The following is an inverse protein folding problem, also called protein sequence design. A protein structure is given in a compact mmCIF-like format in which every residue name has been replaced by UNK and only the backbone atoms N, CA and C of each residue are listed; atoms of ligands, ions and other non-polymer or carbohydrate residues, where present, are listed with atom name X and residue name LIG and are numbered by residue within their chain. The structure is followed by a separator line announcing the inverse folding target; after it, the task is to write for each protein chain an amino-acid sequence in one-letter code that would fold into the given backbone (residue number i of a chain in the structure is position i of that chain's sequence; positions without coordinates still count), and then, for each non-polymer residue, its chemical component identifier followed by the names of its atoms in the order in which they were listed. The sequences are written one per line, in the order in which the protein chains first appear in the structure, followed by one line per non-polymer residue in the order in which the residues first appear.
data_IF_736253613471
#
_entry.id   IF_736253613471
#
_cell.length_a   1.000
_cell.length_b   1.000
_cell.length_c   1.000
_cell.angle_alpha   90.00
_cell.angle_beta   90.00
_cell.angle_gamma   90.00
#
_symmetry.space_group_name_H-M   'P 1'
#
loop_
_entity.id
_entity.type
_entity.pdbx_description
1 polymer ?
#
# COMPACT_ATOMS: atom_id res chain seq x y z
N UNK A 1 5.59 -24.14 -39.79
CA UNK A 1 4.64 -23.26 -39.60
C UNK A 1 4.82 -23.68 -37.78
N UNK A 2 4.82 -22.65 -37.38
CA UNK A 2 5.25 -22.63 -36.03
C UNK A 2 4.66 -20.93 -35.45
N UNK A 3 3.42 -20.76 -35.04
CA UNK A 3 2.62 -19.59 -34.31
C UNK A 3 2.47 -19.86 -32.52
N UNK A 4 3.61 -19.68 -31.95
CA UNK A 4 3.87 -19.67 -30.23
C UNK A 4 2.46 -18.78 -29.83
N UNK A 5 0.99 -18.88 -29.77
CA UNK A 5 0.19 -18.43 -29.16
C UNK A 5 0.67 -18.18 -27.35
N UNK A 6 1.59 -17.21 -26.98
CA UNK A 6 1.80 -16.87 -25.65
C UNK A 6 1.85 -15.20 -25.50
N UNK A 7 0.51 -14.61 -25.37
CA UNK A 7 0.69 -13.33 -25.12
C UNK A 7 -0.87 -12.42 -25.13
N UNK A 8 -0.96 -12.91 -23.63
CA UNK A 8 -2.06 -11.93 -23.20
C UNK A 8 -2.01 -11.77 -21.90
N UNK A 9 -1.59 -10.49 -21.66
CA UNK A 9 -1.02 -9.91 -20.08
C UNK A 9 -1.88 -9.41 -19.15
N UNK A 10 -2.03 -10.36 -18.38
CA UNK A 10 -3.15 -9.75 -17.35
C UNK A 10 -2.70 -8.31 -16.87
N UNK A 11 -3.04 -7.20 -17.88
CA UNK A 11 -2.90 -6.09 -17.76
C UNK A 11 -4.17 -5.73 -16.27
N UNK A 12 -5.16 -6.06 -17.11
CA UNK A 12 -6.92 -5.28 -16.91
C UNK A 12 -7.11 -5.93 -15.53
N UNK A 13 -6.29 -6.83 -14.89
CA UNK A 13 -7.37 -7.68 -13.40
C UNK A 13 -7.42 -6.79 -11.99
N UNK A 14 -6.25 -6.05 -12.15
CA UNK A 14 -5.99 -5.17 -11.38
C UNK A 14 -6.61 -3.85 -11.06
N UNK A 15 -7.03 -3.21 -12.52
CA UNK A 15 -8.00 -2.07 -12.71
C UNK A 15 -9.21 -2.69 -12.77
N UNK A 16 -9.65 -3.39 -12.03
CA UNK A 16 -11.13 -3.87 -12.23
C UNK A 16 -12.07 -2.77 -10.66
N UNK A 17 -12.57 -2.60 -10.41
CA UNK A 17 -13.44 -1.76 -9.26
C UNK A 17 -13.36 -2.86 -8.60
N UNK A 18 -13.44 -3.89 -8.18
CA UNK A 18 -13.38 -4.87 -7.16
C UNK A 18 -12.18 -4.96 -6.41
N UNK A 19 -10.88 -4.75 -7.12
CA UNK A 19 -9.71 -4.87 -6.84
C UNK A 19 -9.23 -3.53 -6.06
N UNK A 20 -9.78 -1.94 -6.86
CA UNK A 20 -9.76 -1.04 -6.25
C UNK A 20 -10.70 -0.94 -5.15
N UNK A 21 -11.74 -1.75 -4.79
CA UNK A 21 -12.73 -1.25 -3.40
C UNK A 21 -11.72 -1.98 -2.50
N UNK A 22 -11.31 -3.27 -2.62
CA UNK A 22 -10.64 -4.55 -2.26
C UNK A 22 -9.22 -3.14 -1.78
N UNK A 23 -8.61 -2.38 -1.95
CA UNK A 23 -7.67 -1.76 -1.78
C UNK A 23 -7.93 -0.63 -0.91
N UNK A 24 -8.71 0.25 -1.36
CA UNK A 24 -9.40 1.09 -0.24
C UNK A 24 -10.04 0.97 0.52
N UNK A 25 -10.77 -0.27 1.03
CA UNK A 25 -10.87 -0.77 2.21
C UNK A 25 -9.70 -1.16 3.25
N UNK A 26 -8.87 -1.53 2.58
CA UNK A 26 -7.89 -1.83 3.53
C UNK A 26 -6.88 -0.81 4.02
N UNK A 27 -6.39 0.20 3.35
CA UNK A 27 -5.74 1.60 3.33
C UNK A 27 -7.02 2.33 4.26
N UNK A 28 -7.96 2.32 4.10
CA UNK A 28 -8.70 3.13 5.37
C UNK A 28 -8.82 2.76 6.45
N UNK A 29 -9.04 1.33 6.70
CA UNK A 29 -8.75 0.62 7.21
C UNK A 29 -7.20 0.74 8.56
N UNK A 30 -6.65 0.29 7.51
CA UNK A 30 -5.19 0.06 8.39
C UNK A 30 -4.57 1.74 8.60
N UNK A 31 -4.79 2.52 7.89
CA UNK A 31 -4.43 3.93 8.02
C UNK A 31 -5.14 5.21 8.90
N UNK A 32 -6.31 5.02 8.42
CA UNK A 32 -7.16 6.45 8.49
C UNK A 32 -7.85 5.49 9.81
N UNK A 33 -8.34 4.36 10.01
CA UNK A 33 -8.95 4.12 11.40
C UNK A 33 -7.95 3.48 12.12
N UNK A 34 -6.75 3.25 11.83
CA UNK A 34 -5.75 2.98 12.47
C UNK A 34 -5.93 1.25 13.21
N UNK A 35 -6.23 0.47 12.41
CA UNK A 35 -6.65 -0.78 12.87
C UNK A 35 -5.66 -1.57 12.29
N UNK A 36 -4.64 -1.90 12.59
CA UNK A 36 -3.63 -3.41 11.98
C UNK A 36 -4.77 -4.68 11.94
N UNK A 37 -5.26 -4.46 12.86
CA UNK A 37 -6.29 -6.10 12.91
C UNK A 37 -7.47 -6.25 11.74
N UNK A 38 -7.94 -5.40 11.97
CA UNK A 38 -9.06 -4.93 11.27
C UNK A 38 -8.81 -5.32 9.29
N UNK A 39 -7.70 -4.77 9.13
CA UNK A 39 -6.79 -4.49 8.07
C UNK A 39 -6.30 -5.86 7.53
N UNK A 40 -6.57 -6.84 8.81
CA UNK A 40 -5.82 -7.58 8.15
C UNK A 40 -6.80 -8.94 7.28
N UNK A 41 -8.07 -8.55 7.41
CA UNK A 41 -8.95 -9.42 6.64
C UNK A 41 -9.14 -9.36 5.23
N UNK A 42 -8.19 -8.06 4.92
CA UNK A 42 -8.10 -7.58 3.16
C UNK A 42 -6.48 -7.79 2.86
N UNK A 43 -5.66 -8.49 3.52
CA UNK A 43 -4.25 -9.00 3.53
C UNK A 43 -4.03 -10.45 3.09
N UNK A 44 -3.07 -10.71 2.34
CA UNK A 44 -2.75 -11.96 2.57
C UNK A 44 -2.28 -12.40 3.80
N UNK A 45 -2.14 -13.68 3.87
CA UNK A 45 -1.34 -14.60 5.32
C UNK A 45 -0.20 -13.82 6.29
N UNK A 46 0.52 -13.40 5.01
CA UNK A 46 2.27 -13.09 5.25
C UNK A 46 2.14 -11.57 5.29
N UNK A 47 1.34 -10.71 4.71
CA UNK A 47 1.40 -9.39 5.07
C UNK A 47 0.29 -9.54 6.20
N UNK A 48 -0.62 -9.85 6.47
CA UNK A 48 -1.18 -9.43 7.92
C UNK A 48 -0.97 -9.85 9.20
N UNK A 49 0.33 -10.92 8.97
CA UNK A 49 1.15 -10.61 10.30
C UNK A 49 2.25 -9.94 10.56
N UNK A 50 2.31 -9.16 9.73
CA UNK A 50 3.52 -7.80 9.44
C UNK A 50 2.93 -6.11 9.80
N UNK A 51 1.17 -6.47 9.75
CA UNK A 51 0.46 -5.31 9.81
C UNK A 51 0.43 -4.59 11.20
N UNK A 52 0.74 -5.59 12.46
CA UNK A 52 1.36 -4.55 13.35
C UNK A 52 2.95 -3.83 13.70
N UNK A 53 3.81 -4.33 13.09
CA UNK A 53 5.03 -3.61 13.12
C UNK A 53 4.76 -2.59 12.14
N UNK A 54 4.61 -2.43 10.85
CA UNK A 54 4.05 -1.55 9.88
C UNK A 54 3.41 -0.56 10.48
N UNK A 55 2.39 -0.35 11.00
CA UNK A 55 1.14 0.28 11.77
C UNK A 55 2.59 0.82 12.86
N UNK A 56 2.71 0.39 13.55
CA UNK A 56 3.80 1.32 14.45
C UNK A 56 4.71 2.21 13.74
N UNK A 57 5.07 2.31 12.17
CA UNK A 57 5.89 3.54 11.38
C UNK A 57 4.72 4.40 11.18
N UNK A 58 3.21 4.14 11.05
CA UNK A 58 2.28 5.39 10.45
C UNK A 58 2.06 6.07 11.92
N UNK A 59 2.08 5.24 12.92
CA UNK A 59 1.63 5.87 14.31
C UNK A 59 2.73 6.84 14.52
N UNK A 60 4.12 6.13 14.21
CA UNK A 60 5.66 7.17 14.80
C UNK A 60 5.76 8.32 13.72
N UNK A 61 5.36 8.58 12.82
CA UNK A 61 5.00 9.36 11.30
C UNK A 61 3.91 10.67 11.68
N UNK A 62 2.39 10.06 12.67
CA UNK A 62 1.54 10.60 12.69
C UNK A 62 0.95 10.32 11.54
N UNK A 63 1.00 9.52 11.33
CA UNK A 63 0.14 9.42 9.74
C UNK A 63 -1.32 8.55 9.81
N UNK A 64 -2.37 9.59 9.58
CA UNK A 64 -3.88 8.88 9.71
C UNK A 64 -4.52 9.43 8.83
N UNK A 65 -4.40 10.17 7.73
CA UNK A 65 -4.77 10.85 6.89
C UNK A 65 -4.66 10.32 5.04
N UNK A 66 -5.65 9.95 4.59
CA UNK A 66 -5.47 9.04 3.08
C UNK A 66 -5.99 10.22 2.31
N UNK A 67 -5.47 10.74 1.48
CA UNK A 67 -5.75 11.74 0.48
C UNK A 67 -6.31 11.54 -1.01
N UNK A 68 -7.61 11.29 -1.02
CA UNK A 68 -8.43 10.87 -1.92
C UNK A 68 -8.16 9.18 -2.68
N UNK A 69 -8.94 9.01 -3.26
CA UNK A 69 -8.85 7.92 -4.01
C UNK A 69 -7.36 7.40 -4.14
N UNK A 70 -7.20 6.10 -4.25
CA UNK A 70 -6.12 5.28 -4.63
C UNK A 70 -5.79 5.30 -6.18
N UNK A 71 -4.90 5.89 -6.65
CA UNK A 71 -4.49 6.22 -8.24
C UNK A 71 -3.94 4.69 -8.62
N UNK A 72 -4.17 3.97 -9.31
CA UNK A 72 -3.97 2.78 -10.25
C UNK A 72 -2.31 3.03 -11.02
N UNK A 73 -1.67 2.35 -11.01
CA UNK A 73 -0.32 2.01 -11.73
C UNK A 73 0.28 1.16 -12.01
N UNK A 74 0.70 1.29 -13.44
CA UNK A 74 1.48 -0.10 -14.20
C UNK A 74 3.03 0.06 -13.59
N UNK A 75 3.98 -0.83 -13.75
CA UNK A 75 4.98 -1.40 -13.76
C UNK A 75 5.33 -0.84 -12.33
N UNK A 76 5.05 -0.33 -11.12
CA UNK A 76 5.50 -0.84 -9.69
C UNK A 76 6.56 -1.38 -9.37
N UNK A 77 7.53 -1.01 -8.75
CA UNK A 77 8.86 -1.62 -8.66
C UNK A 77 8.61 -2.50 -6.97
N UNK A 78 8.49 -3.72 -6.63
CA UNK A 78 7.84 -3.99 -5.67
C UNK A 78 9.04 -3.60 -4.10
N UNK A 79 8.94 -3.90 -3.19
CA UNK A 79 9.71 -3.66 -2.30
C UNK A 79 10.43 -5.11 -1.48
N UNK A 80 11.99 -5.33 -2.94
CA UNK A 80 12.28 -6.42 -2.71
C UNK A 80 13.03 -6.62 -0.98
N UNK A 81 13.44 -7.60 -0.78
CA UNK A 81 15.14 -8.47 -0.02
C UNK A 81 16.02 -7.72 -0.66
N UNK A 82 17.59 -7.45 -0.21
CA UNK A 82 18.34 -7.08 -0.87
C UNK A 82 18.98 -7.82 -2.14
N UNK A 83 18.90 -8.72 -2.24
CA UNK A 83 19.52 -9.95 -2.63
C UNK A 83 18.69 -10.62 -3.99
N UNK A 84 17.47 -10.13 -4.71
CA UNK A 84 16.29 -10.42 -5.21
C UNK A 84 16.49 -9.55 -6.75
N UNK A 85 16.23 -10.14 -7.85
CA UNK A 85 16.19 -9.35 -9.05
C UNK A 85 14.54 -8.34 -8.61
N UNK A 86 14.38 -7.12 -9.35
CA UNK A 86 13.61 -5.98 -9.30
C UNK A 86 12.39 -6.50 -10.06
N UNK A 87 11.45 -6.93 -9.15
CA UNK A 87 9.93 -7.74 -9.86
C UNK A 87 9.09 -6.16 -10.07
N UNK A 88 8.61 -5.90 -11.35
CA UNK A 88 7.62 -4.31 -11.26
C UNK A 88 6.40 -5.43 -11.52
N UNK A 89 5.21 -4.74 -11.01
CA UNK A 89 3.65 -5.10 -10.67
C UNK A 89 2.82 -4.01 -10.54
N UNK A 90 1.62 -4.63 -10.87
CA UNK A 90 0.89 -3.05 -11.16
C UNK A 90 0.35 -2.55 -9.66
N UNK A 91 0.20 -1.42 -9.41
CA UNK A 91 0.08 -1.22 -7.76
C UNK A 91 -0.93 0.30 -7.69
N UNK A 92 -1.68 0.05 -6.60
CA UNK A 92 -2.69 1.27 -6.39
C UNK A 92 -1.74 2.06 -5.11
N UNK A 93 -1.88 3.29 -5.65
CA UNK A 93 -0.66 4.41 -5.21
C UNK A 93 -1.94 5.42 -4.86
N UNK A 94 -1.48 5.33 -3.16
CA UNK A 94 -2.24 6.79 -2.31
C UNK A 94 -0.70 7.37 -1.54
N UNK A 95 -1.66 8.51 -1.57
CA UNK A 95 -0.95 9.77 -0.57
C UNK A 95 -1.05 9.99 0.88
N UNK A 96 -0.35 9.81 1.96
CA UNK A 96 -1.01 9.95 3.15
C UNK A 96 -0.27 11.08 3.51
N UNK A 97 -1.30 11.54 4.72
CA UNK A 97 -0.56 12.44 5.44
C UNK A 97 -0.50 12.32 6.97
N UNK A 98 0.31 13.20 7.46
CA UNK A 98 1.02 12.92 8.67
C UNK A 98 1.02 14.21 9.40
N UNK A 99 0.40 14.61 10.68
CA UNK A 99 0.34 15.83 11.84
C UNK A 99 0.70 15.14 13.10
N UNK A 100 2.14 15.70 13.40
CA UNK A 100 3.10 15.40 14.85
C UNK A 100 3.23 16.36 15.29
N UNK A 101 2.58 16.72 16.60
CA UNK A 101 3.59 17.78 17.01
C UNK A 101 5.18 17.27 17.84
N UNK A 102 5.94 18.75 17.24
CA UNK A 102 7.62 18.77 17.61
C UNK A 102 7.82 18.69 18.91
N UNK A 103 7.84 18.06 19.77
CA UNK A 103 8.09 18.17 21.44
C UNK A 103 9.20 19.03 21.79
N UNK A 104 10.26 19.73 20.91
CA UNK A 104 11.19 20.47 21.14
C UNK A 104 11.39 22.12 20.51
N UNK A 105 10.25 22.02 19.42
CA UNK A 105 10.33 23.54 18.98
C UNK A 105 8.99 23.92 19.05
N UNK A 106 7.48 23.29 19.41
CA UNK A 106 6.10 23.90 19.55
C UNK A 106 5.50 23.89 18.22
N UNK A 107 6.78 23.50 17.40
CA UNK A 107 6.08 23.43 16.16
C UNK A 107 5.33 22.12 15.69
N UNK A 108 4.78 21.95 14.12
CA UNK A 108 4.06 20.45 13.90
C UNK A 108 4.94 19.99 12.73
N UNK A 109 5.37 18.86 12.91
CA UNK A 109 5.89 17.80 11.75
C UNK A 109 4.90 17.61 10.82
N UNK A 110 4.95 17.85 9.40
CA UNK A 110 4.07 17.31 8.95
C UNK A 110 5.00 16.44 8.11
N UNK A 111 4.10 14.80 7.65
CA UNK A 111 4.81 13.75 7.11
C UNK A 111 3.94 13.88 6.28
N UNK A 112 4.45 13.72 4.41
CA UNK A 112 3.80 13.25 3.35
C UNK A 112 4.19 11.94 2.73
N UNK A 113 3.39 10.83 2.47
CA UNK A 113 4.13 9.79 2.61
C UNK A 113 3.07 9.17 0.86
N UNK A 114 4.21 8.48 0.11
CA UNK A 114 3.17 7.27 -0.96
C UNK A 114 3.53 6.31 -0.20
N UNK A 115 2.47 5.67 -0.44
CA UNK A 115 1.93 4.20 0.07
C UNK A 115 1.07 3.59 -1.32
N UNK A 116 2.10 2.32 -1.49
CA UNK A 116 2.00 1.66 -2.59
C UNK A 116 1.30 0.30 -2.39
N UNK A 117 0.31 -0.44 -2.81
CA UNK A 117 -0.52 -1.58 -2.46
C UNK A 117 0.01 -2.59 -3.89
N UNK A 118 -0.14 -3.56 -3.45
CA UNK A 118 -0.07 -5.11 -4.77
C UNK A 118 -1.32 -5.84 -3.67
N UNK A 119 -1.86 -6.03 -5.12
CA UNK A 119 -3.12 -7.18 -5.39
C UNK A 119 -2.72 -8.23 -5.75
N UNK A 120 -3.53 -9.37 -4.80
CA UNK A 120 -3.72 -10.64 -5.82
C UNK A 120 -4.91 -11.69 -5.77
N UNK A 121 -5.12 -12.33 -6.06
CA UNK A 121 -6.00 -13.32 -5.86
C UNK A 121 -5.98 -14.23 -4.90
N UNK A 122 -6.73 -14.57 -3.62
CA UNK A 122 -6.02 -15.63 -2.49
C UNK A 122 -7.73 -16.33 -2.27
N UNK A 123 -8.12 -17.22 -2.20
CA UNK A 123 -8.73 -17.80 -1.83
C UNK A 123 -10.45 -17.30 -2.40
N UNK A 124 -10.13 -16.93 -3.80
CA UNK A 124 -11.45 -16.55 -4.52
C UNK A 124 -11.52 -14.94 -4.52
N UNK A 125 -10.68 -13.92 -3.80
CA UNK A 125 -11.03 -12.64 -3.01
C UNK A 125 -9.95 -12.48 -3.16
N UNK A 126 -9.79 -10.55 -3.27
CA UNK A 126 -8.76 -9.92 -3.66
C UNK A 126 -8.10 -8.98 -2.55
N UNK A 127 -6.61 -9.21 -2.38
CA UNK A 127 -5.55 -9.01 -1.19
C UNK A 127 -4.78 -8.27 -1.83
N UNK A 128 -4.25 -7.80 -0.06
CA UNK A 128 -3.22 -7.43 -0.67
C UNK A 128 -2.35 -8.29 -0.45
N UNK A 129 -0.94 -8.09 -1.48
CA UNK A 129 0.51 -9.64 -0.91
C UNK A 129 1.54 -8.40 -0.81
N UNK A 130 1.47 -7.40 -1.27
CA UNK A 130 2.43 -6.43 -0.49
C UNK A 130 2.23 -4.76 -0.63
N UNK A 131 2.98 -4.40 0.24
CA UNK A 131 2.63 -2.93 0.54
C UNK A 131 4.57 -1.79 0.55
N UNK A 132 4.09 -1.19 0.30
CA UNK A 132 5.16 0.07 0.30
C UNK A 132 4.61 1.32 1.06
N UNK A 133 5.71 1.96 2.21
CA UNK A 133 5.22 2.89 2.64
C UNK A 133 7.46 3.86 2.73
N UNK A 134 7.04 4.95 2.15
CA UNK A 134 7.78 5.97 1.64
C UNK A 134 7.54 7.22 2.32
N UNK A 135 7.87 7.99 3.37
CA UNK A 135 7.63 8.91 4.00
C UNK A 135 8.72 9.96 3.60
N UNK A 136 8.01 11.14 3.54
CA UNK A 136 9.00 12.49 2.88
C UNK A 136 8.55 13.46 4.52
N UNK A 137 9.77 13.96 5.25
CA UNK A 137 9.35 14.74 5.84
C UNK A 137 9.65 16.28 5.44
N UNK A 138 8.77 16.86 6.05
CA UNK A 138 8.77 18.49 5.90
C UNK A 138 8.71 19.11 7.53
N UNK A 139 8.79 20.17 7.39
CA UNK A 139 8.77 20.81 8.88
C UNK A 139 7.70 22.09 8.54
N UNK A 140 6.48 22.31 9.13
CA UNK A 140 5.86 23.34 8.54
C UNK A 140 5.72 24.54 10.14
#
# INVERSE_FOLDING_TARGET
MSVLGACGGDDDELFTPEATNAADAFVRTFVAEGSAEGAARYAARDVGRSLAVWHAYLIRDGVRTVEGPGSARGSCVKPFPVFAPRREGDCIVYRLVGLKPWAKTGKTLMTTARFRVWLGREGGAWKITEFDYTPHLETR
#
